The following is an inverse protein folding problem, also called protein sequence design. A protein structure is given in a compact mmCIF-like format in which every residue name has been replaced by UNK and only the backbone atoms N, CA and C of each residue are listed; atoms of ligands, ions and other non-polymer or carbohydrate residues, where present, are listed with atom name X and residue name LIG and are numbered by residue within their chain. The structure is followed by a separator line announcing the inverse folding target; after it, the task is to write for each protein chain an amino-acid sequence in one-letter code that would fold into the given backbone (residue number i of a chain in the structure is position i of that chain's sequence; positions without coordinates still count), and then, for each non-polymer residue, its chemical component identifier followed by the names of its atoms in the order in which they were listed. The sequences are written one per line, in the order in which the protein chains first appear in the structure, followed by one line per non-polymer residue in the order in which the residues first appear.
data_IF_323998049253
#
_entry.id   IF_323998049253
#
_cell.length_a   1.000
_cell.length_b   1.000
_cell.length_c   1.000
_cell.angle_alpha   90.00
_cell.angle_beta   90.00
_cell.angle_gamma   90.00
#
_symmetry.space_group_name_H-M   'P 1'
#
loop_
_entity.id
_entity.type
_entity.pdbx_description
1 polymer ?
#
# COMPACT_ATOMS: atom_id res chain seq x y z
N UNK A 1 18.85 -19.17 16.80
CA UNK A 1 17.55 -18.25 16.83
C UNK A 1 16.63 -19.49 17.36
N UNK A 2 16.10 -19.56 18.62
CA UNK A 2 14.91 -20.56 18.48
C UNK A 2 13.42 -20.18 18.09
N UNK A 3 12.98 -21.31 17.32
CA UNK A 3 11.26 -21.24 16.61
C UNK A 3 10.52 -20.28 17.15
N UNK A 4 10.95 -20.54 18.63
CA UNK A 4 9.92 -19.01 19.24
C UNK A 4 9.99 -17.95 18.94
N UNK A 5 11.51 -17.56 19.11
CA UNK A 5 12.08 -16.17 18.78
C UNK A 5 11.76 -15.61 17.85
N UNK A 6 11.80 -16.76 16.57
CA UNK A 6 11.52 -16.35 14.91
C UNK A 6 9.83 -16.00 15.23
N UNK A 7 9.20 -16.61 15.78
CA UNK A 7 7.61 -16.37 16.36
C UNK A 7 7.22 -15.05 16.33
N UNK A 8 7.97 -14.52 17.17
CA UNK A 8 7.85 -13.45 17.63
C UNK A 8 8.35 -12.37 17.30
N UNK A 9 9.21 -12.10 16.71
CA UNK A 9 9.54 -11.40 15.36
C UNK A 9 8.51 -10.92 14.24
N UNK A 10 7.92 -12.59 13.90
CA UNK A 10 7.32 -12.52 12.68
C UNK A 10 5.65 -11.81 13.43
N UNK A 11 5.20 -12.33 14.45
CA UNK A 11 4.03 -11.40 15.51
C UNK A 11 4.58 -9.89 15.27
N UNK A 12 5.29 -9.26 15.84
CA UNK A 12 5.81 -7.89 15.98
C UNK A 12 5.85 -7.23 14.12
N UNK A 13 6.47 -8.04 13.46
CA UNK A 13 6.40 -7.76 12.25
C UNK A 13 4.99 -7.21 11.50
N UNK A 14 3.91 -8.25 12.44
CA UNK A 14 2.45 -7.70 11.81
C UNK A 14 1.91 -6.48 12.37
N UNK A 15 2.24 -6.25 13.68
CA UNK A 15 1.83 -5.46 14.33
C UNK A 15 2.79 -4.02 13.65
N UNK A 16 3.53 -4.18 13.22
CA UNK A 16 4.68 -2.92 12.65
C UNK A 16 3.54 -2.80 11.30
N UNK A 17 3.31 -3.31 10.67
CA UNK A 17 2.34 -3.47 9.08
C UNK A 17 1.13 -2.96 9.35
N UNK A 18 0.59 -3.38 10.38
CA UNK A 18 -1.06 -2.91 10.92
C UNK A 18 -0.91 -1.61 10.86
N UNK A 19 0.03 -1.07 12.26
CA UNK A 19 0.82 0.41 11.95
C UNK A 19 0.60 1.40 10.97
N UNK A 20 1.54 0.74 10.49
CA UNK A 20 1.85 1.49 8.96
C UNK A 20 0.98 1.91 8.17
N UNK A 21 -0.38 0.30 8.20
CA UNK A 21 -1.45 1.01 7.57
C UNK A 21 -2.36 1.86 7.80
N UNK A 22 -2.46 1.85 9.22
CA UNK A 22 -2.84 2.43 9.68
C UNK A 22 -2.99 3.95 9.95
N UNK A 23 -1.62 4.43 9.88
CA UNK A 23 -1.06 5.40 9.51
C UNK A 23 -1.29 6.10 8.41
N UNK A 24 -1.31 5.13 7.04
CA UNK A 24 -1.25 5.61 5.69
C UNK A 24 -3.03 6.11 5.59
N UNK A 25 -3.72 5.44 5.99
CA UNK A 25 -5.02 5.68 5.86
C UNK A 25 -5.57 6.87 6.77
N UNK A 26 -5.02 7.44 8.02
CA UNK A 26 -4.87 8.23 8.67
C UNK A 26 -4.22 9.36 7.16
N UNK A 27 -2.82 9.39 7.09
CA UNK A 27 -2.80 10.19 6.28
C UNK A 27 -3.84 10.72 5.19
N UNK A 28 -4.15 10.03 3.99
CA UNK A 28 -4.74 9.87 3.07
C UNK A 28 -6.09 10.89 3.77
N UNK A 29 -6.88 10.28 4.70
CA UNK A 29 -8.13 10.96 5.71
C UNK A 29 -7.99 12.18 5.72
N UNK A 30 -6.71 12.80 6.44
CA UNK A 30 -6.35 14.13 6.65
C UNK A 30 -5.87 15.08 5.40
N UNK A 31 -5.61 14.49 4.48
CA UNK A 31 -5.30 15.11 3.23
C UNK A 31 -5.20 16.56 3.46
N UNK A 32 -5.99 17.80 2.92
CA UNK A 32 -5.69 19.43 3.35
C UNK A 32 -6.21 19.66 4.49
N UNK A 33 -6.27 18.74 5.32
CA UNK A 33 -6.42 19.63 6.85
C UNK A 33 -5.28 20.62 7.06
N UNK A 34 -5.33 21.21 8.38
CA UNK A 34 -4.92 22.52 9.26
C UNK A 34 -3.64 20.93 9.50
N UNK A 35 -2.25 22.25 8.90
CA UNK A 35 -0.81 21.38 9.70
C UNK A 35 -1.11 20.63 11.16
N UNK A 36 -1.23 21.26 11.57
CA UNK A 36 -1.45 21.10 13.53
C UNK A 36 -2.07 19.88 13.79
N UNK A 37 -3.05 19.73 12.58
CA UNK A 37 -3.90 17.72 12.74
C UNK A 37 -2.62 16.84 11.99
N UNK A 38 -1.97 17.64 10.71
CA UNK A 38 -1.03 16.38 9.96
C UNK A 38 -0.22 16.13 10.69
N UNK A 39 0.81 17.59 11.11
CA UNK A 39 2.25 17.08 11.74
C UNK A 39 2.44 16.00 12.54
N UNK A 40 1.31 15.53 13.56
CA UNK A 40 1.36 14.61 14.56
C UNK A 40 1.45 13.22 13.78
N UNK A 41 1.10 13.21 12.98
CA UNK A 41 0.90 11.66 11.92
C UNK A 41 2.37 11.71 11.17
N UNK A 42 2.58 12.81 10.26
CA UNK A 42 3.99 13.11 9.48
C UNK A 42 4.76 12.74 10.40
N UNK A 43 5.03 12.98 11.33
CA UNK A 43 6.44 12.64 12.45
C UNK A 43 6.25 11.09 12.84
N UNK A 44 5.30 10.53 13.05
CA UNK A 44 4.93 8.90 13.32
C UNK A 44 5.77 8.14 11.87
N UNK A 45 4.76 8.68 11.09
CA UNK A 45 5.76 8.43 9.56
C UNK A 45 7.02 8.49 9.43
N UNK A 46 7.61 9.53 9.67
CA UNK A 46 9.32 9.91 9.83
C UNK A 46 9.52 8.98 10.57
N UNK A 47 9.37 9.01 11.87
CA UNK A 47 9.87 7.47 12.84
C UNK A 47 9.92 6.59 12.53
N UNK A 48 8.59 6.08 11.67
CA UNK A 48 8.63 4.42 10.68
C UNK A 48 9.75 4.49 9.83
N UNK A 49 10.12 5.45 8.96
CA UNK A 49 10.88 5.81 7.99
C UNK A 49 12.54 5.33 8.92
N UNK A 50 13.09 6.51 9.47
CA UNK A 50 13.73 6.06 10.03
C UNK A 50 14.43 4.80 10.54
N UNK A 51 13.66 3.72 10.65
CA UNK A 51 13.71 2.26 11.38
C UNK A 51 13.47 1.63 10.19
N UNK A 52 13.29 2.23 9.05
CA UNK A 52 13.54 1.37 7.44
C UNK A 52 12.06 0.53 7.18
N UNK A 53 10.82 1.21 7.95
CA UNK A 53 10.06 1.13 7.65
C UNK A 53 8.97 2.03 6.23
N UNK A 54 8.70 1.35 5.35
CA UNK A 54 8.27 2.16 4.07
C UNK A 54 6.88 1.65 3.74
N UNK A 55 6.41 2.35 3.69
CA UNK A 55 4.84 2.01 3.09
C UNK A 55 4.77 2.72 1.45
N UNK A 56 4.36 1.66 0.67
CA UNK A 56 4.17 1.86 -0.76
C UNK A 56 2.89 2.42 -0.96
N UNK A 57 2.23 2.83 -1.74
CA UNK A 57 0.82 2.60 -2.02
C UNK A 57 0.61 3.17 -3.80
N UNK A 58 0.69 1.81 -4.15
CA UNK A 58 0.56 1.46 -5.57
C UNK A 58 -0.46 2.26 -6.80
N UNK A 59 -1.34 3.35 -5.64
CA UNK A 59 -2.74 3.54 -6.97
C UNK A 59 -1.54 4.69 -7.80
N UNK A 60 -2.51 4.67 -8.66
CA UNK A 60 -2.58 5.02 -10.39
C UNK A 60 -1.13 4.34 -10.71
N UNK A 61 -0.57 3.36 -10.75
CA UNK A 61 0.15 3.13 -11.43
C UNK A 61 0.12 2.17 -11.91
N UNK A 62 0.60 1.98 -13.05
CA UNK A 62 0.40 0.90 -14.23
C UNK A 62 0.97 -0.61 -12.82
N UNK A 63 0.31 -1.98 -13.31
CA UNK A 63 0.13 -3.03 -13.03
C UNK A 63 1.45 -3.92 -13.44
N UNK A 64 1.96 -4.54 -13.24
CA UNK A 64 2.78 -5.40 -13.61
C UNK A 64 2.67 -6.72 -12.83
N UNK A 65 3.03 -8.05 -13.58
CA UNK A 65 3.44 -9.09 -12.79
C UNK A 65 4.51 -9.03 -12.06
N UNK A 66 4.95 -9.92 -11.12
CA UNK A 66 5.74 -9.59 -10.10
C UNK A 66 5.93 -8.56 -8.79
N UNK A 67 4.94 -7.66 -8.92
CA UNK A 67 4.63 -6.98 -8.06
C UNK A 67 4.49 -7.30 -6.84
N UNK A 68 4.65 -6.61 -5.44
CA UNK A 68 4.51 -7.12 -4.59
C UNK A 68 3.24 -6.50 -3.60
N UNK A 69 2.53 -6.99 -4.82
CA UNK A 69 0.36 -7.25 -4.36
C UNK A 69 0.15 -8.27 -4.51
N UNK A 70 -1.34 -7.89 -4.37
CA UNK A 70 -2.50 -9.22 -4.71
C UNK A 70 -3.41 -8.70 -5.11
N UNK A 71 -4.08 -8.96 -6.56
CA UNK A 71 -5.04 -8.44 -6.70
C UNK A 71 -6.17 -9.03 -6.73
N UNK A 72 -7.57 -8.50 -6.18
CA UNK A 72 -8.12 -8.67 -5.70
C UNK A 72 -9.32 -8.30 -6.43
N UNK A 73 -9.53 -8.08 -7.15
CA UNK A 73 -10.24 -7.71 -8.79
C UNK A 73 -9.56 -7.40 -9.76
N UNK A 74 -9.97 -7.43 -11.19
CA UNK A 74 -9.76 -7.03 -12.08
C UNK A 74 -11.79 -6.23 -12.53
N UNK A 75 -11.46 -4.84 -13.01
CA UNK A 75 -12.33 -3.84 -13.30
C UNK A 75 -12.83 -3.12 -14.55
N UNK A 76 -13.48 -3.41 -15.47
CA UNK A 76 -13.38 -2.69 -16.66
C UNK A 76 -13.56 -0.77 -16.17
N UNK A 77 -12.50 -0.56 -16.87
CA UNK A 77 -12.74 0.84 -16.38
C UNK A 77 -12.36 2.02 -17.61
N UNK A 78 -13.54 2.81 -17.73
CA UNK A 78 -13.29 3.82 -18.84
C UNK A 78 -12.33 4.83 -18.87
N UNK A 79 -11.62 5.10 -20.08
CA UNK A 79 -10.59 6.43 -19.82
C UNK A 79 -9.13 5.61 -19.29
N UNK A 80 -8.74 4.74 -19.10
CA UNK A 80 -7.27 3.98 -19.15
C UNK A 80 -7.01 3.30 -20.36
N UNK A 81 -5.84 3.22 -20.81
CA UNK A 81 -5.19 2.48 -21.59
C UNK A 81 -4.52 0.80 -21.87
N UNK A 82 -4.10 1.27 -20.13
CA UNK A 82 -3.69 -0.11 -19.51
C UNK A 82 -3.77 -0.57 -18.70
N UNK A 83 -3.69 -1.65 -18.05
CA UNK A 83 -3.82 -2.22 -16.68
C UNK A 83 -3.22 -0.96 -15.27
N UNK A 84 -3.77 -0.57 -14.71
CA UNK A 84 -3.64 0.70 -13.60
C UNK A 84 -4.07 -0.05 -12.52
N UNK A 85 -3.56 0.36 -11.32
CA UNK A 85 -3.83 -0.01 -9.85
C UNK A 85 -4.88 1.05 -9.41
N UNK A 86 -6.26 0.76 -9.56
CA UNK A 86 -7.47 1.85 -9.72
C UNK A 86 -7.99 2.01 -7.89
N UNK A 87 -7.51 1.29 -7.40
CA UNK A 87 -7.99 1.18 -5.63
C UNK A 87 -7.13 0.24 -5.02
N UNK A 88 -6.73 0.23 -3.49
CA UNK A 88 -5.95 -0.06 -2.55
C UNK A 88 -6.66 -0.10 -1.28
N UNK A 89 -6.64 -1.28 -1.59
CA UNK A 89 -7.73 -1.92 0.01
C UNK A 89 -6.14 -1.37 1.60
N UNK A 90 -5.33 -1.58 0.74
CA UNK A 90 -4.00 -1.61 1.85
C UNK A 90 -2.55 -1.90 1.17
N UNK A 91 -1.75 -0.89 1.47
CA UNK A 91 -0.56 -0.72 0.93
C UNK A 91 0.41 -2.29 0.84
N UNK A 92 1.42 -2.08 0.48
CA UNK A 92 2.82 -2.51 0.34
C UNK A 92 3.45 -1.82 1.47
N UNK A 93 3.90 -2.98 3.10
CA UNK A 93 4.73 -2.47 3.90
C UNK A 93 6.05 -3.16 3.88
N UNK A 94 6.84 -2.25 3.97
CA UNK A 94 8.06 -3.11 3.67
C UNK A 94 9.26 -2.67 5.01
N UNK A 95 10.14 -3.87 5.20
CA UNK A 95 10.96 -3.47 5.91
C UNK A 95 12.51 -3.99 5.58
N UNK A 96 13.46 -2.37 4.98
CA UNK A 96 14.34 -2.51 4.29
C UNK A 96 14.47 -3.36 2.99
N UNK A 97 14.69 -4.51 2.55
CA UNK A 97 14.20 -4.91 0.97
C UNK A 97 13.24 -5.80 1.55
N UNK A 98 12.77 -6.47 2.26
CA UNK A 98 11.98 -7.65 3.01
C UNK A 98 10.61 -6.61 2.66
N UNK A 99 9.52 -7.29 2.52
CA UNK A 99 7.91 -7.16 2.52
C UNK A 99 7.59 -8.06 3.35
N UNK A 100 7.06 -6.90 4.46
CA UNK A 100 6.18 -7.41 5.46
C UNK A 100 4.66 -7.45 5.46
N UNK A 101 4.37 -6.98 4.23
CA UNK A 101 2.57 -6.80 3.87
C UNK A 101 3.19 -6.66 2.42
N UNK A 102 1.87 -7.46 1.47
CA UNK A 102 1.96 -7.12 0.07
C UNK A 102 0.68 -5.96 -0.06
N UNK A 103 0.59 -5.37 -0.95
CA UNK A 103 -0.75 -4.17 -1.03
C UNK A 103 -1.92 -5.36 -1.48
N UNK A 104 -2.89 -4.94 -1.40
CA UNK A 104 -4.34 -5.71 -2.00
C UNK A 104 -4.97 -4.61 -2.81
N UNK A 105 -5.35 -5.01 -4.08
CA UNK A 105 -5.37 -3.84 -4.90
C UNK A 105 -6.36 -4.34 -5.94
N UNK A 106 -7.17 -3.25 -6.37
CA UNK A 106 -8.20 -3.48 -7.83
C UNK A 106 -7.23 -3.11 -8.74
N UNK A 107 -7.14 -3.60 -9.92
CA UNK A 107 -6.67 -3.52 -11.23
C UNK A 107 -7.49 -2.99 -12.15
N UNK A 108 -7.55 -1.39 -12.27
CA UNK A 108 -8.36 -1.35 -13.52
C UNK A 108 -8.04 -2.16 -14.93
N UNK A 109 -8.94 -2.10 -16.04
CA UNK A 109 -8.29 -3.21 -17.68
C UNK A 109 -9.02 -2.03 -17.98
N UNK A 110 -8.83 -1.88 -19.15
CA UNK A 110 -9.56 -0.85 -20.60
C UNK A 110 -10.83 -1.74 -21.00
N UNK A 111 -11.90 -0.35 -20.85
CA UNK A 111 -13.06 -1.01 -21.51
C UNK A 111 -13.35 -1.17 -23.34
N UNK A 112 -13.51 -2.27 -23.53
CA UNK A 112 -13.64 -2.46 -24.67
C UNK A 112 -14.12 -2.16 -25.66
N UNK A 113 -15.19 -1.03 -25.11
CA UNK A 113 -16.12 -0.15 -25.85
C UNK A 113 -15.32 1.14 -26.84
N UNK A 114 -13.22 1.15 -26.38
CA UNK A 114 -12.86 2.36 -27.26
C UNK A 114 -12.37 1.55 -28.56
N UNK A 115 -12.96 0.13 -29.01
CA UNK A 115 -12.38 -0.73 -30.45
C UNK A 115 -13.50 -0.84 -31.06
N UNK A 116 -14.29 0.04 -31.79
CA UNK A 116 -14.80 -0.41 -33.13
C UNK A 116 -15.49 0.77 -33.68
N UNK A 117 -14.60 1.85 -34.09
CA UNK A 117 -15.98 2.81 -35.02
C UNK A 117 -15.04 2.92 -36.55
#
# INVERSE_FOLDING_TARGET
MSDSDAATVRELEAVIAEVATGLWRLTARLGDAPERDRRPVERLVEVLADRGIRVHDPRDRPFHPGLPVEVVAYQPTPGIREETVIDVERPTVYRGASVLQRARVVVGVPDEEVGTA
#
